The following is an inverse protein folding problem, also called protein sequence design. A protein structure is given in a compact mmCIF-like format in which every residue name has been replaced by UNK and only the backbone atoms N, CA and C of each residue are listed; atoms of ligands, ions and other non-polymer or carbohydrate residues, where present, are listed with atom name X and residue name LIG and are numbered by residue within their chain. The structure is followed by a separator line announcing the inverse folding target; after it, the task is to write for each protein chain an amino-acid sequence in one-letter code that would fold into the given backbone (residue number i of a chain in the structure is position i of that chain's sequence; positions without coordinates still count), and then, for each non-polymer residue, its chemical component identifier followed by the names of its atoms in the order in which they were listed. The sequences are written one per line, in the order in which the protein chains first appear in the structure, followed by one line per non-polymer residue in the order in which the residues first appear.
data_IF_503425441126
#
_entry.id   IF_503425441126
#
_cell.length_a   1.000
_cell.length_b   1.000
_cell.length_c   1.000
_cell.angle_alpha   90.00
_cell.angle_beta   90.00
_cell.angle_gamma   90.00
#
_symmetry.space_group_name_H-M   'P 1'
#
loop_
_entity.id
_entity.type
_entity.pdbx_description
1 polymer ?
#
# COMPACT_ATOMS: atom_id res chain seq x y z
N UNK A 1 2.11 -13.68 1.95
CA UNK A 1 2.14 -12.75 2.31
C UNK A 1 3.69 -12.19 1.92
N UNK A 2 4.19 -13.04 0.60
CA UNK A 2 5.56 -12.68 0.21
C UNK A 2 4.94 -11.81 -1.39
N UNK A 3 5.63 -10.35 -1.28
CA UNK A 3 6.56 -9.65 -2.31
C UNK A 3 7.50 -9.19 -1.75
N UNK A 4 7.36 -8.33 -0.97
CA UNK A 4 8.43 -7.39 -0.58
C UNK A 4 10.19 -7.92 -0.42
N UNK A 5 10.32 -9.30 -0.48
CA UNK A 5 11.55 -9.94 -0.42
C UNK A 5 12.35 -10.27 -1.91
N UNK A 6 11.02 -10.44 -2.71
CA UNK A 6 12.02 -10.99 -4.44
C UNK A 6 13.20 -9.68 -5.14
N UNK A 7 12.98 -8.51 -5.32
CA UNK A 7 13.67 -7.60 -5.72
C UNK A 7 15.46 -7.05 -4.99
N UNK A 8 15.05 -7.37 -3.81
CA UNK A 8 16.79 -7.49 -3.18
C UNK A 8 17.88 -8.12 -3.72
N UNK A 9 17.57 -9.19 -4.42
CA UNK A 9 18.72 -10.44 -4.59
C UNK A 9 18.67 -10.11 -6.26
N UNK A 10 18.82 -9.08 -6.95
CA UNK A 10 18.97 -8.70 -8.08
C UNK A 10 20.45 -8.16 -8.16
N UNK A 11 20.97 -7.72 -7.39
CA UNK A 11 22.37 -6.81 -7.40
C UNK A 11 23.55 -7.20 -6.19
N UNK A 12 23.48 -8.24 -5.93
CA UNK A 12 24.66 -8.91 -5.45
C UNK A 12 25.53 -10.54 -5.88
N UNK A 13 26.54 -10.48 -6.51
CA UNK A 13 27.55 -10.89 -7.27
C UNK A 13 27.32 -12.62 -7.02
N UNK A 14 27.48 -13.27 -7.99
CA UNK A 14 27.74 -14.59 -8.17
C UNK A 14 29.12 -15.29 -7.72
N UNK A 15 29.33 -16.26 -7.04
CA UNK A 15 30.13 -17.31 -6.80
C UNK A 15 29.85 -18.85 -6.88
N UNK A 16 30.42 -19.34 -7.92
CA UNK A 16 30.30 -20.77 -8.05
C UNK A 16 30.27 -21.98 -6.77
N UNK A 17 29.70 -23.26 -7.25
CA UNK A 17 30.19 -24.78 -6.85
C UNK A 17 29.01 -25.91 -7.09
N UNK A 18 28.95 -26.32 -8.04
CA UNK A 18 29.62 -27.65 -8.02
C UNK A 18 29.10 -28.76 -7.22
N UNK A 19 27.70 -29.27 -7.41
CA UNK A 19 28.23 -31.07 -7.89
C UNK A 19 28.40 -32.00 -7.04
N UNK A 20 27.26 -32.37 -6.42
CA UNK A 20 27.46 -33.92 -5.87
C UNK A 20 26.34 -34.88 -6.28
N UNK A 21 26.93 -35.80 -7.02
CA UNK A 21 25.87 -36.91 -7.77
C UNK A 21 26.61 -38.16 -6.38
N UNK A 22 25.74 -39.39 -6.32
CA UNK A 22 25.97 -40.14 -5.42
C UNK A 22 24.74 -41.35 -5.64
N UNK A 23 24.93 -42.71 -6.00
CA UNK A 23 24.43 -43.31 -6.63
C UNK A 23 23.84 -44.69 -6.58
N UNK A 24 22.98 -45.53 -7.26
CA UNK A 24 22.48 -47.35 -7.06
C UNK A 24 20.96 -46.66 -6.65
N UNK A 25 19.93 -47.76 -7.26
CA UNK A 25 20.37 -49.64 -7.10
C UNK A 25 19.45 -49.98 -7.92
N UNK A 26 19.45 -50.82 -8.77
CA UNK A 26 18.36 -51.74 -9.61
C UNK A 26 17.45 -52.98 -8.86
N UNK A 27 16.46 -53.07 -8.94
CA UNK A 27 15.85 -54.40 -8.51
C UNK A 27 14.55 -54.49 -9.96
N UNK A 28 14.84 -55.77 -10.42
CA UNK A 28 13.92 -56.28 -11.32
C UNK A 28 13.39 -57.55 -10.93
N UNK A 29 12.27 -57.56 -11.16
CA UNK A 29 11.50 -59.02 -10.66
C UNK A 29 10.74 -59.29 -11.88
N UNK A 30 10.67 -60.12 -13.19
CA UNK A 30 9.80 -61.08 -13.60
C UNK A 30 9.06 -62.16 -12.83
N UNK A 31 7.91 -62.85 -13.36
CA UNK A 31 7.22 -63.55 -13.59
C UNK A 31 5.72 -64.00 -13.58
N UNK A 32 5.80 -64.72 -15.29
CA UNK A 32 4.11 -64.60 -16.07
C UNK A 32 3.00 -65.27 -14.87
N UNK A 33 2.11 -65.22 -15.09
CA UNK A 33 0.78 -66.46 -15.45
C UNK A 33 -0.40 -65.96 -15.07
N UNK A 34 -1.68 -66.89 -15.70
CA UNK A 34 -2.21 -66.46 -16.41
C UNK A 34 -3.89 -66.34 -16.25
N UNK A 35 -4.69 -66.01 -17.25
CA UNK A 35 -5.83 -65.22 -17.14
C UNK A 35 -7.31 -66.16 -16.64
N UNK A 36 -8.08 -65.24 -16.04
CA UNK A 36 -9.88 -65.32 -15.99
C UNK A 36 -10.31 -64.12 -16.22
N UNK A 37 -11.16 -64.24 -17.49
CA UNK A 37 -12.26 -63.20 -18.07
C UNK A 37 -13.35 -63.74 -16.95
N UNK A 38 -13.59 -62.32 -16.57
CA UNK A 38 -14.90 -62.00 -15.74
C UNK A 38 -15.26 -60.65 -15.94
N UNK A 39 -16.19 -60.55 -17.29
CA UNK A 39 -17.42 -59.15 -17.03
C UNK A 39 -17.70 -58.49 -15.44
N UNK A 40 -17.69 -57.52 -15.44
CA UNK A 40 -18.53 -56.92 -14.41
C UNK A 40 -17.96 -55.30 -14.57
N UNK A 41 -19.27 -55.27 -15.71
CA UNK A 41 -19.84 -53.31 -15.16
C UNK A 41 -18.51 -52.58 -14.47
N UNK A 42 -17.85 -51.92 -15.15
CA UNK A 42 -16.95 -50.73 -15.39
C UNK A 42 -17.88 -49.58 -15.42
N UNK A 43 -18.42 -49.22 -13.79
CA UNK A 43 -19.24 -47.98 -13.14
C UNK A 43 -18.44 -46.95 -13.35
N UNK A 44 -18.13 -46.35 -14.46
CA UNK A 44 -17.66 -45.17 -14.89
C UNK A 44 -17.71 -44.27 -13.73
N UNK A 45 -16.55 -44.25 -12.88
CA UNK A 45 -16.41 -42.93 -11.70
C UNK A 45 -15.74 -42.00 -12.07
N UNK A 46 -16.38 -41.10 -13.31
CA UNK A 46 -16.25 -39.78 -13.48
C UNK A 46 -16.38 -38.76 -12.60
N UNK A 47 -14.98 -38.69 -12.03
CA UNK A 47 -14.63 -37.60 -10.85
C UNK A 47 -15.03 -36.15 -11.56
N UNK A 48 -16.60 -35.74 -10.91
CA UNK A 48 -17.52 -34.86 -11.31
C UNK A 48 -16.42 -33.48 -10.95
N UNK A 49 -16.33 -32.60 -11.96
CA UNK A 49 -15.09 -31.53 -11.75
C UNK A 49 -15.53 -30.87 -10.71
N UNK A 50 -15.03 -30.97 -9.35
CA UNK A 50 -15.31 -30.34 -8.52
C UNK A 50 -15.51 -29.18 -8.43
N UNK A 51 -16.23 -27.78 -8.39
CA UNK A 51 -16.66 -26.56 -8.25
C UNK A 51 -15.24 -26.18 -7.74
N UNK A 52 -14.70 -25.36 -8.53
CA UNK A 52 -13.61 -24.86 -7.75
C UNK A 52 -14.37 -24.22 -6.50
N UNK A 53 -13.26 -24.41 -5.49
CA UNK A 53 -13.96 -24.35 -3.93
C UNK A 53 -13.58 -22.20 -4.39
N UNK A 54 -14.34 -21.27 -4.50
CA UNK A 54 -14.28 -20.11 -4.78
C UNK A 54 -13.24 -19.32 -3.76
N UNK A 55 -12.62 -19.26 -4.90
CA UNK A 55 -11.11 -18.63 -4.19
C UNK A 55 -11.22 -17.36 -2.93
N UNK A 56 -10.80 -17.43 -1.78
CA UNK A 56 -10.62 -16.93 -0.80
C UNK A 56 -10.82 -15.23 -1.72
N UNK A 57 -11.41 -14.16 -1.14
CA UNK A 57 -11.43 -12.85 -1.80
C UNK A 57 -10.85 -12.12 -1.95
N UNK A 58 -10.03 -12.23 -0.63
CA UNK A 58 -8.34 -11.64 -0.46
C UNK A 58 -7.13 -12.26 -1.62
N UNK A 59 -7.09 -13.51 -1.91
CA UNK A 59 -6.34 -14.20 -2.75
C UNK A 59 -6.75 -13.70 -4.06
N UNK A 60 -7.83 -13.27 -4.89
CA UNK A 60 -8.59 -12.47 -5.96
C UNK A 60 -7.77 -11.71 -5.68
N UNK A 61 -8.33 -10.95 -5.03
CA UNK A 61 -7.77 -9.26 -5.04
C UNK A 61 -6.45 -9.16 -5.59
N UNK A 62 -5.63 -9.86 -4.39
CA UNK A 62 -4.25 -9.91 -4.65
C UNK A 62 -3.60 -10.33 -5.95
N UNK A 63 -4.43 -11.92 -6.24
CA UNK A 63 -3.92 -12.03 -8.32
C UNK A 63 -4.28 -11.17 -9.10
N UNK A 64 -5.36 -10.31 -9.32
CA UNK A 64 -6.47 -9.63 -10.12
C UNK A 64 -5.90 -8.29 -10.09
N UNK A 65 -5.25 -7.62 -8.91
CA UNK A 65 -4.27 -6.25 -9.13
C UNK A 65 -3.17 -6.17 -8.88
N UNK A 66 -2.69 -7.27 -9.22
CA UNK A 66 -1.14 -7.47 -9.30
C UNK A 66 -0.08 -6.45 -9.83
N UNK A 67 -0.99 -6.64 -11.53
CA UNK A 67 -0.19 -5.80 -12.39
C UNK A 67 -0.46 -4.25 -12.22
N UNK A 68 -1.61 -3.68 -11.84
CA UNK A 68 -2.06 -2.52 -10.95
C UNK A 68 -0.66 -2.43 -9.83
N UNK A 69 -1.15 -2.77 -8.93
CA UNK A 69 0.35 -2.08 -7.88
C UNK A 69 1.29 -2.51 -8.60
N UNK A 70 2.16 -3.37 -9.20
CA UNK A 70 2.99 -3.52 -9.25
C UNK A 70 3.35 -2.50 -10.75
N UNK A 71 2.94 -2.00 -11.92
CA UNK A 71 3.37 -0.58 -12.37
C UNK A 71 3.26 0.51 -11.06
N UNK A 72 1.85 0.64 -10.37
CA UNK A 72 2.39 2.06 -9.36
C UNK A 72 3.97 1.52 -8.78
N UNK A 73 4.04 0.70 -7.80
CA UNK A 73 5.10 0.58 -7.28
C UNK A 73 6.34 0.94 -7.90
N UNK A 74 6.76 -0.13 -9.42
CA UNK A 74 7.86 0.50 -10.38
C UNK A 74 8.39 2.15 -10.34
N UNK A 75 6.98 3.12 -10.37
CA UNK A 75 7.57 4.55 -10.03
C UNK A 75 7.57 5.14 -9.59
N UNK A 76 7.90 4.51 -8.25
CA UNK A 76 7.77 5.02 -6.86
C UNK A 76 9.03 5.32 -6.46
N UNK A 77 9.12 6.59 -5.76
CA UNK A 77 10.33 7.06 -5.68
C UNK A 77 10.87 6.95 -4.31
N UNK A 78 10.22 6.44 -3.49
CA UNK A 78 10.40 6.43 -1.96
C UNK A 78 11.46 5.90 -1.36
N UNK A 79 11.83 4.33 -2.07
CA UNK A 79 12.63 3.49 -1.51
C UNK A 79 14.18 4.05 -2.69
N UNK A 80 14.17 4.75 -3.35
CA UNK A 80 15.31 5.79 -3.67
C UNK A 80 16.36 6.14 -3.36
N UNK A 81 17.03 5.33 -2.92
CA UNK A 81 18.46 5.72 -1.95
C UNK A 81 19.07 7.46 -2.04
N UNK A 82 19.03 7.69 -3.52
CA UNK A 82 18.88 9.47 -3.53
C UNK A 82 17.87 9.89 -2.97
N UNK A 83 16.73 9.77 -2.62
CA UNK A 83 15.60 10.62 -2.35
C UNK A 83 15.98 11.14 -1.56
N UNK A 84 15.97 13.09 -1.88
CA UNK A 84 15.98 14.20 -1.27
C UNK A 84 15.03 13.71 -0.17
N UNK A 85 15.23 15.37 0.80
CA UNK A 85 13.79 15.61 1.86
C UNK A 85 12.72 16.63 1.37
N UNK A 86 13.32 17.44 0.00
CA UNK A 86 12.31 17.93 -1.00
C UNK A 86 11.13 17.23 -1.90
N UNK A 87 11.90 16.20 -2.54
CA UNK A 87 11.57 15.32 -3.54
C UNK A 87 10.12 14.24 -2.32
N UNK A 88 10.75 14.56 -1.18
CA UNK A 88 9.70 13.20 -0.23
C UNK A 88 8.71 14.50 0.41
N UNK A 89 8.82 15.58 0.96
CA UNK A 89 7.50 16.45 1.10
C UNK A 89 6.83 16.85 -0.01
N UNK A 90 7.47 16.53 -1.51
CA UNK A 90 6.91 16.39 -2.57
C UNK A 90 5.60 14.97 -3.12
N UNK A 91 6.66 14.25 -2.71
CA UNK A 91 5.72 13.05 -2.88
C UNK A 91 4.50 13.20 -2.10
N UNK A 92 4.85 13.43 -0.68
CA UNK A 92 3.82 13.44 0.65
C UNK A 92 2.58 14.61 0.27
N UNK A 93 2.74 15.56 -0.10
CA UNK A 93 1.66 16.74 -0.73
C UNK A 93 0.69 16.02 -1.63
N UNK A 94 1.40 14.88 -3.00
CA UNK A 94 0.40 14.15 -3.27
C UNK A 94 -0.32 13.35 -3.03
N UNK A 95 0.31 12.45 -1.63
CA UNK A 95 -0.54 11.53 -0.95
C UNK A 95 -1.48 12.27 -0.21
N UNK A 96 -1.16 13.36 0.06
CA UNK A 96 -2.28 14.15 1.14
C UNK A 96 -3.22 14.37 -0.24
N UNK A 97 -2.58 15.01 -1.49
CA UNK A 97 -4.58 15.68 -2.12
C UNK A 97 -5.01 14.50 -3.21
N UNK A 98 -4.65 13.19 -2.67
CA UNK A 98 -5.20 11.83 -3.28
C UNK A 98 -6.16 11.79 -1.98
N UNK A 99 -5.62 11.30 -0.46
CA UNK A 99 -6.17 10.72 0.47
C UNK A 99 -7.15 11.61 1.15
N UNK A 100 -6.79 12.73 1.59
CA UNK A 100 -7.78 13.93 2.13
C UNK A 100 -9.34 13.80 1.36
N UNK A 101 -9.33 14.04 -0.23
CA UNK A 101 -10.82 14.22 -0.71
C UNK A 101 -11.60 12.44 -0.47
N UNK A 102 -10.60 11.10 -0.66
CA UNK A 102 -10.78 9.93 -0.94
C UNK A 102 -11.54 9.56 0.23
N UNK A 103 -10.89 10.26 1.16
CA UNK A 103 -11.49 10.00 2.96
C UNK A 103 -12.71 10.28 3.45
N UNK A 104 -12.90 11.96 2.78
CA UNK A 104 -13.90 12.92 2.82
C UNK A 104 -15.37 11.95 2.21
N UNK A 105 -14.71 11.48 0.59
CA UNK A 105 -15.46 10.40 0.25
C UNK A 105 -16.28 9.26 0.94
N UNK A 106 -15.47 8.81 1.43
CA UNK A 106 -15.29 7.34 2.06
C UNK A 106 -16.15 8.10 3.00
N UNK A 107 -15.99 8.83 4.43
CA UNK A 107 -16.80 8.94 5.07
C UNK A 107 -18.26 9.50 5.23
N UNK A 108 -18.93 10.05 3.63
CA UNK A 108 -20.21 9.92 3.56
C UNK A 108 -20.70 9.24 2.33
N UNK A 109 -19.83 8.33 2.38
CA UNK A 109 -20.13 6.69 2.07
C UNK A 109 -21.52 5.94 2.59
N UNK A 110 -22.84 5.78 1.55
CA UNK A 110 -23.89 5.35 1.68
C UNK A 110 -23.18 3.51 1.88
N UNK A 111 -22.26 3.17 1.53
CA UNK A 111 -21.70 1.29 1.51
C UNK A 111 -21.25 1.47 3.24
N UNK A 112 -21.72 2.26 4.43
CA UNK A 112 -21.30 2.10 5.25
C UNK A 112 -22.25 1.36 6.08
N UNK A 113 -23.47 1.52 5.72
CA UNK A 113 -25.02 0.63 6.67
C UNK A 113 -24.78 -0.50 5.95
N UNK A 114 -24.24 -1.29 5.27
CA UNK A 114 -23.95 -2.49 5.35
C UNK A 114 -22.67 -3.13 5.45
N UNK A 115 -21.55 -2.35 6.25
CA UNK A 115 -20.11 -2.72 5.58
C UNK A 115 -19.54 -3.69 7.01
N UNK A 116 -20.66 -3.15 8.15
CA UNK A 116 -19.99 -3.57 9.86
C UNK A 116 -19.04 -3.60 9.90
N UNK A 117 -17.92 -2.69 9.50
CA UNK A 117 -17.42 -2.36 9.95
C UNK A 117 -16.60 -0.99 10.61
N UNK A 118 -15.78 -0.70 11.91
CA UNK A 118 -15.86 0.47 12.59
C UNK A 118 -14.43 0.72 11.99
N UNK A 119 -14.49 1.94 10.52
CA UNK A 119 -13.41 2.07 10.10
C UNK A 119 -12.79 3.82 10.49
N UNK A 120 -13.52 4.52 11.53
CA UNK A 120 -12.99 5.61 11.84
C UNK A 120 -11.62 5.84 12.32
N UNK A 121 -10.99 5.02 13.06
CA UNK A 121 -9.83 5.17 13.82
C UNK A 121 -8.37 4.44 12.55
N UNK A 122 -8.91 4.57 11.11
CA UNK A 122 -8.36 3.76 10.30
C UNK A 122 -7.86 4.82 9.22
N UNK A 123 -8.28 6.24 9.18
CA UNK A 123 -7.79 7.14 8.54
C UNK A 123 -6.40 7.56 8.88
N UNK A 124 -5.64 8.07 7.66
CA UNK A 124 -4.68 8.36 7.53
C UNK A 124 -4.28 10.10 6.88
N UNK A 125 -5.33 10.85 6.24
CA UNK A 125 -5.46 12.04 6.02
C UNK A 125 -4.54 12.83 7.27
N UNK A 126 -5.26 12.67 8.16
CA UNK A 126 -4.52 13.47 9.69
C UNK A 126 -2.83 13.18 9.42
N UNK A 127 -2.75 11.81 9.56
CA UNK A 127 -1.22 11.49 9.57
C UNK A 127 -0.23 12.43 8.17
N UNK A 128 -0.53 12.39 7.48
CA UNK A 128 0.24 13.08 6.11
C UNK A 128 -0.04 14.87 6.22
N UNK A 129 -1.26 15.45 6.81
CA UNK A 129 -1.23 16.22 7.64
C UNK A 129 0.38 16.69 8.20
N UNK A 130 -0.08 15.78 9.25
CA UNK A 130 1.45 16.09 10.27
C UNK A 130 2.82 15.79 9.91
N UNK A 131 2.69 14.96 9.23
CA UNK A 131 3.98 14.68 8.43
C UNK A 131 4.51 16.02 7.52
N UNK A 132 3.57 16.58 6.86
CA UNK A 132 4.02 17.95 5.71
C UNK A 132 3.98 18.92 7.10
N UNK A 133 3.69 19.29 7.70
CA UNK A 133 3.61 20.31 8.75
C UNK A 133 5.09 19.95 9.48
N UNK A 134 5.51 18.54 9.60
CA UNK A 134 6.94 18.55 10.37
C UNK A 134 8.12 18.48 9.63
N UNK A 135 7.80 18.56 8.33
CA UNK A 135 8.89 18.93 7.51
C UNK A 135 8.90 20.31 6.81
N UNK A 136 8.11 20.95 7.33
CA UNK A 136 8.34 22.47 6.99
C UNK A 136 7.19 23.23 6.56
N UNK A 137 5.96 22.52 6.09
CA UNK A 137 5.09 22.96 5.26
C UNK A 137 4.31 23.96 5.83
N UNK A 138 3.81 25.45 5.59
CA UNK A 138 3.43 25.98 6.45
C UNK A 138 1.75 25.70 6.62
N UNK A 139 1.02 26.02 7.65
CA UNK A 139 -0.22 25.65 7.78
C UNK A 139 -1.18 26.30 7.03
N UNK A 140 -0.97 27.49 6.20
CA UNK A 140 -1.73 28.05 5.49
C UNK A 140 -1.62 27.67 3.70
N UNK A 141 -0.14 26.88 3.46
CA UNK A 141 -0.19 26.10 2.65
C UNK A 141 -0.69 25.13 1.96
N UNK A 142 -1.19 24.20 3.39
CA UNK A 142 -1.69 22.84 3.27
C UNK A 142 -3.38 22.98 2.42
N UNK A 143 -3.94 23.81 3.28
CA UNK A 143 -5.36 24.37 2.69
C UNK A 143 -5.29 24.46 0.84
N UNK A 144 -4.44 24.96 0.62
CA UNK A 144 -4.33 25.40 -0.90
C UNK A 144 -3.40 24.46 -1.53
N UNK A 145 -3.36 23.36 -1.25
CA UNK A 145 -2.63 21.66 -1.88
C UNK A 145 -3.28 21.83 -3.40
N UNK A 146 -2.89 21.01 -4.06
CA UNK A 146 -4.25 20.17 -5.33
C UNK A 146 -4.63 19.19 -4.54
N UNK A 147 -5.91 19.13 -5.32
CA UNK A 147 -6.61 18.11 -4.32
C UNK A 147 -7.62 16.84 -5.86
N UNK A 148 -6.81 15.96 -5.46
CA UNK A 148 -7.62 14.96 -6.76
C UNK A 148 -8.88 14.96 -6.71
N UNK A 149 -9.61 15.20 -8.20
CA UNK A 149 -11.11 14.86 -8.37
C UNK A 149 -11.57 13.64 -9.01
N UNK A 150 -10.79 13.21 -9.77
CA UNK A 150 -10.47 11.67 -10.21
C UNK A 150 -10.22 11.11 -9.30
N UNK A 151 -11.61 10.83 -8.32
CA UNK A 151 -11.57 9.80 -6.77
C UNK A 151 -12.47 8.63 -7.44
N UNK A 152 -12.12 7.22 -6.96
CA UNK A 152 -12.99 6.34 -7.89
C UNK A 152 -14.03 6.05 -6.90
N UNK A 153 -15.12 5.25 -7.29
CA UNK A 153 -16.71 5.85 -6.91
C UNK A 153 -16.58 4.55 -5.75
N UNK A 154 -17.44 4.93 -4.49
CA UNK A 154 -17.52 4.63 -2.99
C UNK A 154 -19.32 4.51 -2.76
N UNK A 155 -20.25 4.42 -3.36
CA UNK A 155 -21.49 4.52 -3.17
C UNK A 155 -22.09 2.89 -2.86
N UNK A 156 -21.65 1.65 -2.92
CA UNK A 156 -21.80 0.46 -2.28
C UNK A 156 -20.78 -0.13 -1.09
N UNK A 157 -21.37 -0.82 -0.58
CA UNK A 157 -20.59 -1.54 0.61
C UNK A 157 -19.23 -2.55 -0.46
N UNK A 158 -19.62 -2.92 -1.54
CA UNK A 158 -18.43 -3.59 -2.36
C UNK A 158 -17.63 -2.74 -3.01
N UNK A 159 -17.97 -1.22 -3.51
CA UNK A 159 -17.17 -0.25 -3.56
C UNK A 159 -16.36 0.18 -2.72
N UNK A 160 -16.66 0.22 -1.26
CA UNK A 160 -16.03 0.55 -0.52
C UNK A 160 -14.81 -0.03 0.26
N UNK A 161 -14.91 -1.15 0.15
CA UNK A 161 -13.72 -2.45 0.42
C UNK A 161 -12.99 -2.84 -0.77
N UNK A 162 -12.92 -2.80 -1.89
CA UNK A 162 -12.45 -2.50 -2.69
C UNK A 162 -11.33 -1.37 -3.07
N UNK A 163 -12.03 -0.12 -2.42
CA UNK A 163 -11.24 1.11 -1.72
C UNK A 163 -10.46 1.01 -0.97
N UNK A 164 -10.73 0.29 0.20
CA UNK A 164 -10.12 0.09 1.94
C UNK A 164 -9.30 -1.19 1.57
N UNK A 165 -8.90 -1.79 1.14
CA UNK A 165 -8.73 -2.97 0.43
C UNK A 165 -7.08 -2.51 0.01
N UNK A 166 -6.94 -1.10 -0.90
CA UNK A 166 -5.69 -0.77 -1.78
C UNK A 166 -5.15 0.68 -0.18
N UNK A 167 -6.02 0.90 0.45
CA UNK A 167 -5.99 1.84 1.35
C UNK A 167 -5.15 1.26 2.75
N UNK A 168 -5.57 0.24 2.94
CA UNK A 168 -5.10 -0.87 4.23
C UNK A 168 -4.11 -1.62 3.59
N UNK A 169 -4.00 -2.11 2.49
CA UNK A 169 -2.81 -3.09 2.04
C UNK A 169 -1.63 -1.54 2.25
N UNK A 170 -1.56 -0.85 1.25
CA UNK A 170 -0.37 0.26 1.59
C UNK A 170 -0.03 0.54 2.92
N UNK A 171 -0.58 0.15 4.03
CA UNK A 171 -0.01 0.28 5.77
C UNK A 171 1.29 -1.06 5.79
N UNK A 172 1.22 -2.05 5.04
CA UNK A 172 1.98 -2.81 4.96
C UNK A 172 3.29 -3.03 4.41
N UNK A 173 3.78 -2.00 3.27
CA UNK A 173 4.51 -1.40 2.71
C UNK A 173 5.20 -0.51 2.99
N UNK A 174 4.53 0.44 3.72
CA UNK A 174 4.59 1.61 4.31
C UNK A 174 5.91 1.32 5.37
N UNK A 175 5.57 0.01 6.17
CA UNK A 175 6.46 -0.76 7.31
C UNK A 175 8.43 -0.37 6.67
N UNK A 176 8.39 -0.79 5.25
CA UNK A 176 9.60 -0.85 4.42
C UNK A 176 9.88 0.60 4.05
N UNK A 177 8.97 1.75 3.91
CA UNK A 177 9.46 2.87 3.43
C UNK A 177 10.03 3.51 4.18
N UNK A 178 9.11 3.35 5.53
CA UNK A 178 9.06 4.06 6.96
C UNK A 178 10.77 3.48 7.82
N UNK A 179 11.12 2.15 7.67
CA UNK A 179 12.46 1.71 7.67
C UNK A 179 13.94 2.50 6.57
N UNK A 180 13.27 2.45 5.84
CA UNK A 180 14.45 3.37 4.48
C UNK A 180 14.18 4.80 4.88
N UNK A 181 13.24 5.31 4.91
CA UNK A 181 13.45 6.97 5.27
C UNK A 181 13.72 7.19 6.55
N UNK A 182 13.90 5.92 7.86
CA UNK A 182 14.62 5.97 8.88
C UNK A 182 16.13 6.07 8.37
N UNK A 183 16.80 5.60 7.59
CA UNK A 183 18.32 5.41 6.93
C UNK A 183 19.24 5.78 6.14
N UNK A 184 17.82 6.81 4.98
CA UNK A 184 17.88 7.14 4.56
C UNK A 184 18.22 9.24 4.13
N UNK A 185 17.06 9.55 5.17
CA UNK A 185 16.84 11.03 5.63
C UNK A 185 16.70 11.04 7.06
N UNK A 186 17.16 9.87 8.30
CA UNK A 186 16.73 9.92 9.86
C UNK A 186 15.30 10.46 9.94
N UNK A 187 14.17 10.18 8.98
CA UNK A 187 12.86 10.57 9.49
C UNK A 187 12.05 9.52 10.32
N UNK A 188 11.83 10.03 11.37
CA UNK A 188 10.70 9.10 12.44
C UNK A 188 9.29 9.74 11.86
N UNK A 189 8.54 8.71 12.73
CA UNK A 189 6.64 8.73 12.59
C UNK A 189 6.59 10.15 13.50
N UNK A 190 7.65 10.85 14.12
CA UNK A 190 7.04 12.35 15.09
C UNK A 190 8.05 13.12 14.37
N UNK A 191 9.11 13.03 13.30
CA UNK A 191 9.66 14.05 12.34
C UNK A 191 9.07 13.99 10.82
N UNK A 192 8.08 13.53 10.41
CA UNK A 192 7.68 13.47 9.00
C UNK A 192 7.60 11.97 8.24
N UNK A 193 7.09 10.64 9.26
CA UNK A 193 7.13 9.95 8.31
C UNK A 193 5.73 8.98 9.25
N UNK A 194 5.35 9.69 9.68
CA UNK A 194 3.58 9.08 10.87
C UNK A 194 3.10 8.33 9.77
N UNK A 195 3.08 8.57 8.15
CA UNK A 195 2.29 8.17 7.68
C UNK A 195 2.52 6.87 7.25
N UNK A 196 3.01 6.65 7.21
CA UNK A 196 4.25 5.17 6.21
C UNK A 196 4.49 4.82 7.15
N UNK A 197 4.86 4.96 9.30
CA UNK A 197 4.30 4.21 9.62
C UNK A 197 3.06 3.96 9.80
N UNK A 198 2.34 4.10 9.69
CA UNK A 198 0.29 3.58 9.63
C UNK A 198 0.12 3.33 11.40
N UNK A 199 0.16 1.99 11.55
CA UNK A 199 -0.32 1.79 13.11
C UNK A 199 0.80 0.89 13.84
N UNK A 200 2.43 1.11 13.46
CA UNK A 200 3.40 0.61 13.76
C UNK A 200 3.05 -0.91 14.00
N UNK A 201 3.84 -1.41 15.05
CA UNK A 201 3.57 -2.90 15.14
C UNK A 201 2.12 -3.64 14.91
N UNK A 202 0.87 -2.75 15.22
CA UNK A 202 -0.42 -3.25 14.85
C UNK A 202 -0.91 -3.17 13.68
N UNK A 203 0.30 -3.34 12.50
CA UNK A 203 -0.02 -2.84 11.27
C UNK A 203 -0.57 -4.50 10.77
N UNK A 204 -0.12 -5.84 11.05
CA UNK A 204 -0.25 -7.21 10.98
C UNK A 204 -1.14 -7.42 11.71
N UNK A 205 -2.30 -7.10 12.71
CA UNK A 205 -3.08 -7.22 13.64
C UNK A 205 -4.19 -6.32 12.22
N UNK A 206 -4.12 -5.48 12.34
CA UNK A 206 -5.18 -4.18 11.81
C UNK A 206 -5.58 -4.99 10.35
N UNK A 207 -4.61 -5.06 9.61
CA UNK A 207 -4.28 -6.19 8.18
C UNK A 207 -5.27 -7.12 8.38
N UNK A 208 -4.96 -8.27 9.68
CA UNK A 208 -6.21 -9.55 9.53
C UNK A 208 -7.47 -9.44 10.20
N UNK A 209 -7.63 -8.32 10.61
CA UNK A 209 -8.95 -7.63 11.32
C UNK A 209 -9.91 -7.36 9.67
N UNK A 210 -9.09 -6.24 9.13
CA UNK A 210 -9.89 -5.39 8.10
C UNK A 210 -10.23 -6.65 6.83
N UNK A 211 -9.27 -8.17 6.64
CA UNK A 211 -9.82 -8.32 6.02
C UNK A 211 -10.27 -9.62 5.95
N UNK A 212 -10.54 -9.96 7.20
CA UNK A 212 -11.68 -11.08 8.06
C UNK A 212 -13.28 -10.37 7.78
N UNK A 213 -13.54 -9.01 7.94
CA UNK A 213 -14.56 -8.04 7.49
C UNK A 213 -14.86 -8.02 6.08
N UNK A 214 -14.02 -7.68 5.39
CA UNK A 214 -13.97 -8.00 3.61
C UNK A 214 -14.46 -9.32 3.49
N UNK A 215 -13.83 -11.01 3.74
CA UNK A 215 -13.81 -11.89 3.76
C UNK A 215 -15.41 -11.91 4.14
N UNK A 216 -15.81 -11.77 5.24
CA UNK A 216 -17.29 -12.14 5.39
C UNK A 216 -17.76 -11.63 4.54
N UNK A 217 -18.01 -10.31 4.23
CA UNK A 217 -19.15 -9.54 3.57
C UNK A 217 -19.34 -10.43 1.54
N UNK A 218 -18.05 -10.80 1.40
CA UNK A 218 -17.83 -10.84 0.14
C UNK A 218 -18.09 -12.70 0.16
N UNK A 219 -18.37 -13.21 1.04
CA UNK A 219 -19.27 -14.67 0.93
C UNK A 219 -20.46 -14.48 1.06
N UNK A 220 -20.76 -13.58 1.99
CA UNK A 220 -22.75 -12.90 2.01
C UNK A 220 -22.98 -12.77 1.08
N UNK A 221 -22.71 -11.74 0.65
CA UNK A 221 -23.20 -10.72 -0.67
C UNK A 221 -22.73 -11.20 -2.16
N UNK A 222 -22.00 -12.30 -2.64
CA UNK A 222 -21.22 -12.41 -3.76
C UNK A 222 -20.82 -11.50 -4.03
N UNK A 223 -20.69 -10.04 -3.58
CA UNK A 223 -19.97 -9.27 -4.51
C UNK A 223 -18.72 -9.11 -5.06
N UNK A 224 -17.59 -10.25 -4.82
CA UNK A 224 -16.42 -10.17 -4.83
C UNK A 224 -16.06 -9.79 -5.83
N UNK A 225 -16.45 -9.88 -7.78
CA UNK A 225 -16.17 -8.93 -8.79
C UNK A 225 -16.23 -7.24 -8.70
N UNK A 226 -17.50 -7.18 -8.11
CA UNK A 226 -17.50 -5.54 -7.42
C UNK A 226 -16.41 -5.11 -6.49
N UNK A 227 -15.92 -5.88 -5.79
CA UNK A 227 -14.79 -5.39 -5.18
C UNK A 227 -13.37 -5.44 -5.51
N UNK A 228 -13.33 -6.40 -6.37
CA UNK A 228 -11.90 -6.40 -7.49
C UNK A 228 -11.80 -5.09 -8.36
N UNK A 229 -13.17 -5.28 -8.86
CA UNK A 229 -13.08 -4.12 -9.85
C UNK A 229 -12.96 -2.43 -8.99
N UNK A 230 -13.49 -2.51 -8.03
CA UNK A 230 -13.36 -1.01 -6.99
C UNK A 230 -11.65 -1.27 -6.74
N UNK A 231 -11.37 -2.16 -6.61
CA UNK A 231 -9.90 -2.12 -5.81
C UNK A 231 -8.81 -1.80 -7.54
N UNK A 232 -9.01 -2.05 -8.48
CA UNK A 232 -8.68 -1.75 -9.50
C UNK A 232 -8.94 -0.59 -9.99
N UNK A 233 -9.84 -0.07 -9.86
CA UNK A 233 -9.97 1.41 -10.05
C UNK A 233 -9.51 2.30 -9.09
N UNK A 234 -9.39 2.13 -7.84
CA UNK A 234 -8.55 2.65 -6.70
C UNK A 234 -7.25 2.56 -6.56
N UNK A 235 -6.76 1.93 -7.70
CA UNK A 235 -4.88 1.84 -8.15
C UNK A 235 -4.92 2.47 -9.26
N UNK A 236 -5.82 2.59 -10.22
CA UNK A 236 -5.61 3.26 -11.13
C UNK A 236 -5.70 4.81 -11.11
N UNK A 237 -6.73 4.94 -10.19
CA UNK A 237 -6.65 6.97 -9.71
C UNK A 237 -6.14 7.14 -9.18
N UNK A 238 -5.02 6.22 -8.23
CA UNK A 238 -4.08 6.36 -7.42
C UNK A 238 -2.69 6.97 -8.42
N UNK A 239 -2.25 6.19 -8.69
CA UNK A 239 -1.54 5.98 -9.97
C UNK A 239 -1.30 7.19 -11.10
N UNK A 240 -2.49 7.61 -11.45
CA UNK A 240 -2.99 8.82 -12.19
C UNK A 240 -2.56 9.79 -11.47
N UNK A 241 -2.94 9.98 -10.19
CA UNK A 241 -2.97 11.21 -9.60
C UNK A 241 -1.13 11.48 -8.81
N UNK A 242 -0.82 10.19 -8.60
CA UNK A 242 0.47 10.29 -7.69
C UNK A 242 1.89 10.41 -9.16
N UNK A 243 1.04 9.78 -10.52
CA UNK A 243 2.02 9.72 -11.59
C UNK A 243 1.72 10.24 -12.66
N UNK A 244 1.28 11.42 -12.95
CA UNK A 244 0.89 11.75 -14.33
C UNK A 244 1.84 11.75 -15.65
N UNK A 245 1.15 11.68 -16.80
CA UNK A 245 2.05 10.97 -17.70
C UNK A 245 2.26 12.33 -18.52
N UNK A 246 1.93 13.74 -17.93
CA UNK A 246 2.45 15.10 -18.37
C UNK A 246 2.66 15.86 -17.16
N UNK A 247 3.96 15.76 -17.48
CA UNK A 247 4.73 17.07 -16.08
C UNK A 247 3.89 18.28 -16.04
N UNK A 248 3.17 18.42 -15.45
CA UNK A 248 2.40 19.77 -15.36
C UNK A 248 3.17 20.63 -14.98
N UNK A 249 3.98 21.20 -15.80
CA UNK A 249 5.07 22.62 -15.51
C UNK A 249 4.85 23.36 -14.18
N UNK A 250 4.07 23.27 -13.04
CA UNK A 250 3.01 24.06 -12.15
C UNK A 250 3.73 24.00 -10.94
N UNK A 251 4.18 22.73 -10.78
CA UNK A 251 4.28 22.03 -9.27
C UNK A 251 5.74 22.11 -8.90
N UNK A 252 6.06 23.09 -8.28
CA UNK A 252 7.55 23.28 -7.49
C UNK A 252 6.96 23.91 -5.74
N UNK A 253 6.88 22.82 -5.14
CA UNK A 253 6.46 23.30 -4.02
C UNK A 253 7.70 24.28 -3.71
N UNK A 254 7.40 25.87 -3.29
CA UNK A 254 8.38 26.99 -3.70
C UNK A 254 9.54 26.41 -1.91
N UNK A 255 10.85 26.74 -2.21
CA UNK A 255 12.08 26.19 -1.52
C UNK A 255 11.04 26.72 -0.13
N UNK A 256 11.49 26.20 1.24
CA UNK A 256 11.51 26.56 2.82
C UNK A 256 12.42 27.60 2.81
N UNK A 257 11.72 28.21 2.57
CA UNK A 257 12.33 29.51 2.99
C UNK A 257 12.55 30.19 4.26
N UNK A 258 13.93 29.61 4.90
CA UNK A 258 14.49 29.75 6.14
C UNK A 258 14.49 31.38 6.28
N UNK A 259 13.61 32.32 6.60
CA UNK A 259 13.82 33.61 7.03
C UNK A 259 13.93 33.94 8.11
N UNK A 260 14.45 32.98 9.13
CA UNK A 260 14.51 33.35 10.47
C UNK A 260 15.92 34.67 10.40
N UNK A 261 15.26 35.82 11.06
CA UNK A 261 16.39 37.16 11.13
C UNK A 261 17.21 36.48 12.02
N UNK A 262 18.76 36.21 11.85
CA UNK A 262 19.85 36.27 12.89
C UNK A 262 19.99 37.34 13.28
N UNK A 263 19.46 37.76 15.10
CA UNK A 263 20.11 38.69 15.63
C UNK A 263 21.14 39.20 15.30
N UNK A 264 21.58 40.46 14.54
CA UNK A 264 22.34 40.90 14.51
C UNK A 264 23.36 41.08 16.00
N UNK A 265 24.64 41.04 15.93
CA UNK A 265 25.15 41.36 17.48
C UNK A 265 25.01 42.89 18.18
N UNK A 266 25.16 43.96 17.38
CA UNK A 266 24.56 45.35 17.46
C UNK A 266 23.31 45.89 17.52
N UNK A 267 22.49 45.72 18.17
CA UNK A 267 21.17 46.15 19.23
C UNK A 267 21.89 47.17 20.11
N UNK A 268 21.88 48.08 20.18
CA UNK A 268 23.10 48.94 21.10
C UNK A 268 22.07 49.17 22.44
N UNK A 269 22.27 48.37 23.69
CA UNK A 269 21.73 48.72 24.97
C UNK A 269 21.36 49.38 25.21
N UNK A 270 19.61 49.55 25.00
CA UNK A 270 19.05 50.76 25.73
C UNK A 270 19.10 50.40 26.61
N UNK A 271 19.57 51.18 27.77
CA UNK A 271 20.14 51.64 29.52
C UNK A 271 18.38 51.92 30.20
N UNK A 272 18.89 51.43 31.25
CA UNK A 272 17.44 51.13 31.78
C UNK A 272 16.90 52.65 32.57
N UNK A 273 15.94 52.95 32.47
CA UNK A 273 15.19 53.46 33.74
C UNK A 273 15.77 54.65 34.18
N UNK A 274 14.99 55.37 34.41
CA UNK A 274 14.66 56.60 35.17
C UNK A 274 13.33 57.37 35.37
N UNK A 275 12.29 56.93 36.12
CA UNK A 275 11.74 58.29 36.56
C UNK A 275 10.52 57.60 37.99
N UNK A 276 10.18 58.35 38.59
CA UNK A 276 10.14 59.92 39.00
C UNK A 276 11.06 60.36 39.37
#
# INVERSE_FOLDING_TARGET
MLLCRSNLTSKIGAVNSADLRGPARNARWHTDGPAACLDDEEHMFHPTPSKPSPEPCLQRLKNETRARHGALESRSVLLDPALSRERYLDCLCRFYGYYAPLELRLRGSPGWAEAGFAYAARYKSALLAQDLLALGLLPARLHGLPSCSALPTVETTAQLFGCLYVLEGATLGGQIITRHLQASLGLTPESGAAFFAGYGAQTGSRWKEFGAHLTAFALQSGAGDAIVASANSTFETLDHWLYPERITAQWVPAPLQATYPVPSPDSPRHAAASSP
#
